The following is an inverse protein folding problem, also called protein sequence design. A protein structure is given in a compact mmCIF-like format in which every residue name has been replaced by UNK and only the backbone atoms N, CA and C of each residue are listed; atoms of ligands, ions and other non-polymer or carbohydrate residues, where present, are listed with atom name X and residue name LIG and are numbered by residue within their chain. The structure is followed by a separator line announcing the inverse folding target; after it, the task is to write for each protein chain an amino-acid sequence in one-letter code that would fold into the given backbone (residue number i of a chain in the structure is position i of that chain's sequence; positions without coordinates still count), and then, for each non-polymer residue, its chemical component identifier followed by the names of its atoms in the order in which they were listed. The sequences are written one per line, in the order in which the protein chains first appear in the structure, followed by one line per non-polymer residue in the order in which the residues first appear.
data_IF_263775016118
#
_entry.id   IF_263775016118
#
_cell.length_a   1.000
_cell.length_b   1.000
_cell.length_c   1.000
_cell.angle_alpha   90.00
_cell.angle_beta   90.00
_cell.angle_gamma   90.00
#
_symmetry.space_group_name_H-M   'P 1'
#
loop_
_entity.id
_entity.type
_entity.pdbx_description
1 polymer ?
#
# COMPACT_ATOMS: atom_id res chain seq x y z
N UNK A 1 -13.23 8.06 -18.48
CA UNK A 1 -14.75 8.60 -18.09
C UNK A 1 -15.62 8.90 -17.53
N UNK A 2 -15.84 7.53 -16.72
CA UNK A 2 -16.83 7.66 -15.06
C UNK A 2 -16.46 8.80 -14.24
N UNK A 3 -14.66 8.39 -13.74
CA UNK A 3 -14.34 9.43 -12.92
C UNK A 3 -14.37 11.13 -13.50
N UNK A 4 -14.52 11.33 -15.16
CA UNK A 4 -14.45 13.01 -15.41
C UNK A 4 -15.55 13.20 -14.98
N UNK A 5 -16.15 12.39 -15.27
CA UNK A 5 -18.29 12.74 -15.29
C UNK A 5 -18.29 13.00 -13.35
N UNK A 6 -17.99 11.96 -12.91
CA UNK A 6 -18.18 11.99 -11.32
C UNK A 6 -17.23 13.61 -11.01
N UNK A 7 -16.55 13.93 -11.28
CA UNK A 7 -15.85 15.27 -10.92
C UNK A 7 -15.83 16.42 -11.33
N UNK A 8 -17.24 16.73 -12.41
CA UNK A 8 -17.56 17.73 -12.31
C UNK A 8 -18.58 18.71 -11.28
N UNK A 9 -19.54 17.72 -10.87
CA UNK A 9 -20.59 18.42 -9.88
C UNK A 9 -19.30 19.73 -8.30
N UNK A 10 -18.14 18.48 -8.49
CA UNK A 10 -16.89 19.10 -7.29
C UNK A 10 -16.33 20.17 -8.07
N UNK A 11 -15.76 20.22 -9.50
CA UNK A 11 -15.16 21.26 -10.13
C UNK A 11 -16.28 22.76 -10.56
N UNK A 12 -17.91 22.17 -10.39
CA UNK A 12 -18.50 22.98 -10.49
C UNK A 12 -18.70 24.31 -8.77
N UNK A 13 -18.33 23.55 -8.08
CA UNK A 13 -18.85 24.13 -6.20
C UNK A 13 -17.51 24.47 -5.84
N UNK A 14 -16.68 23.83 -6.10
CA UNK A 14 -15.37 23.92 -5.65
C UNK A 14 -14.00 24.15 -6.04
N UNK A 15 -14.30 24.72 -7.58
CA UNK A 15 -13.23 25.32 -8.24
C UNK A 15 -12.54 23.85 -8.69
N UNK A 16 -11.51 24.08 -9.60
CA UNK A 16 -10.69 23.30 -10.20
C UNK A 16 -9.01 23.45 -9.89
N UNK A 17 -8.53 22.53 -9.19
CA UNK A 17 -7.46 22.91 -8.72
C UNK A 17 -6.14 21.46 -10.05
N UNK A 18 -5.55 22.96 -11.23
CA UNK A 18 -5.78 22.45 -12.01
C UNK A 18 -4.48 21.10 -12.22
N UNK A 19 -3.44 21.64 -11.55
CA UNK A 19 -1.39 20.85 -11.30
C UNK A 19 -2.68 19.30 -10.15
N UNK A 20 -3.31 19.81 -9.21
CA UNK A 20 -3.39 18.29 -8.58
C UNK A 20 -4.68 17.41 -9.41
N UNK A 21 -5.29 18.05 -9.61
CA UNK A 21 -6.54 17.79 -10.99
C UNK A 21 -5.87 16.66 -12.36
N UNK A 22 -4.50 17.09 -12.60
CA UNK A 22 -3.91 16.53 -13.65
C UNK A 22 -3.12 15.60 -12.93
N UNK A 23 -2.39 15.44 -11.78
CA UNK A 23 -1.93 14.78 -11.04
C UNK A 23 -2.84 13.21 -10.54
N UNK A 24 -4.13 13.60 -10.30
CA UNK A 24 -4.78 12.56 -10.07
C UNK A 24 -5.48 11.85 -11.40
N UNK A 25 -6.06 12.18 -12.50
CA UNK A 25 -6.19 11.66 -13.37
C UNK A 25 -4.58 10.94 -14.36
N UNK A 26 -3.80 12.01 -14.42
CA UNK A 26 -2.20 10.99 -14.83
C UNK A 26 -2.06 9.62 -14.13
N UNK A 27 -2.45 10.20 -12.70
CA UNK A 27 -2.44 8.44 -12.07
C UNK A 27 -2.99 7.51 -12.29
N UNK A 28 -4.75 7.74 -12.58
CA UNK A 28 -5.48 6.77 -13.11
C UNK A 28 -5.05 6.37 -14.67
N UNK A 29 -5.25 7.17 -15.16
CA UNK A 29 -4.64 6.75 -16.72
C UNK A 29 -2.95 5.81 -16.53
N UNK A 30 -1.95 6.11 -15.71
CA UNK A 30 -0.99 5.22 -15.54
C UNK A 30 -1.18 4.04 -15.31
N UNK A 31 -2.03 3.81 -14.04
CA UNK A 31 -2.74 2.61 -13.86
C UNK A 31 -3.67 1.98 -15.07
N UNK A 32 -4.06 2.55 -15.65
CA UNK A 32 -4.77 1.89 -16.70
C UNK A 32 -3.79 1.31 -18.07
N UNK A 33 -2.68 2.01 -18.23
CA UNK A 33 -1.83 2.14 -19.61
C UNK A 33 -0.29 0.86 -18.74
N UNK A 34 -0.68 0.68 -17.24
CA UNK A 34 0.20 -0.18 -16.94
C UNK A 34 -0.30 -2.14 -17.52
N UNK A 35 -1.72 -2.25 -16.75
CA UNK A 35 -2.79 -2.80 -17.16
C UNK A 35 -2.78 -3.26 -18.57
N UNK A 36 -2.73 -2.37 -19.11
CA UNK A 36 -3.20 -2.18 -20.87
C UNK A 36 -1.62 -2.90 -21.18
N UNK A 37 -0.51 -2.30 -20.82
CA UNK A 37 1.04 -2.78 -20.97
C UNK A 37 0.95 -4.32 -20.71
N UNK A 38 0.53 -4.77 -19.47
CA UNK A 38 1.18 -6.46 -18.43
C UNK A 38 -0.12 -6.96 -19.43
N UNK A 39 -1.11 -6.50 -20.42
CA UNK A 39 -2.38 -7.68 -20.97
C UNK A 39 -1.63 -7.55 -22.50
N UNK A 40 -1.14 -6.69 -22.79
CA UNK A 40 -0.26 -6.83 -24.43
C UNK A 40 0.74 -7.29 -24.74
N UNK A 41 1.63 -7.57 -23.63
CA UNK A 41 3.02 -8.42 -23.20
C UNK A 41 2.61 -9.24 -23.26
N UNK A 42 2.17 -10.14 -22.23
CA UNK A 42 1.56 -11.79 -21.99
C UNK A 42 0.37 -11.75 -22.84
N UNK A 43 -0.64 -11.21 -22.72
CA UNK A 43 -1.65 -11.90 -23.94
C UNK A 43 -1.70 -12.48 -25.11
N UNK A 44 -1.19 -10.61 -26.06
CA UNK A 44 -1.00 -10.74 -27.04
C UNK A 44 0.48 -10.77 -27.89
N UNK A 45 1.11 -10.08 -26.86
CA UNK A 45 2.90 -10.86 -27.60
C UNK A 45 3.50 -11.82 -26.90
N UNK A 46 3.28 -12.33 -25.94
CA UNK A 46 3.04 -14.04 -25.32
C UNK A 46 4.48 -14.21 -25.31
N UNK A 47 5.18 -12.56 -24.71
CA UNK A 47 6.64 -12.63 -23.96
C UNK A 47 7.32 -13.56 -23.21
N UNK A 48 7.84 -14.07 -22.72
CA UNK A 48 8.46 -15.46 -22.07
C UNK A 48 9.03 -14.87 -20.36
N UNK A 49 7.96 -15.22 -19.60
CA UNK A 49 7.88 -14.89 -18.60
C UNK A 49 9.19 -14.98 -17.72
N UNK A 50 10.53 -15.48 -17.85
CA UNK A 50 11.83 -15.76 -17.38
C UNK A 50 12.75 -14.08 -17.76
N UNK A 51 12.28 -13.49 -18.97
CA UNK A 51 13.22 -11.75 -19.29
C UNK A 51 12.03 -11.03 -18.47
N UNK A 52 11.62 -10.67 -18.13
CA UNK A 52 10.58 -9.56 -16.66
C UNK A 52 11.11 -10.15 -15.37
N UNK A 53 11.35 -11.39 -15.54
CA UNK A 53 10.98 -12.19 -13.71
C UNK A 53 12.55 -12.05 -13.27
N UNK A 54 13.25 -12.18 -14.82
CA UNK A 54 15.32 -11.24 -14.18
C UNK A 54 14.93 -10.13 -13.67
N UNK A 55 15.11 -9.21 -14.94
CA UNK A 55 14.32 -7.86 -14.58
C UNK A 55 13.86 -7.44 -13.05
N UNK A 56 12.67 -7.81 -13.17
CA UNK A 56 11.99 -7.91 -11.91
C UNK A 56 13.13 -7.98 -10.17
N UNK A 57 13.69 -9.19 -10.29
CA UNK A 57 14.48 -10.13 -9.08
C UNK A 57 15.41 -9.42 -8.90
N UNK A 58 16.00 -8.66 -10.32
CA UNK A 58 17.47 -8.17 -10.37
C UNK A 58 17.46 -6.84 -9.63
N UNK A 59 16.37 -5.83 -10.05
CA UNK A 59 15.75 -4.37 -9.76
C UNK A 59 15.85 -4.32 -8.35
N UNK A 60 15.01 -5.58 -7.61
CA UNK A 60 14.86 -5.51 -5.89
C UNK A 60 16.10 -6.05 -5.80
N UNK A 61 16.94 -7.20 -5.83
CA UNK A 61 18.31 -7.23 -5.39
C UNK A 61 19.24 -5.65 -5.07
N UNK A 62 19.20 -5.01 -6.28
CA UNK A 62 19.50 -3.66 -6.52
C UNK A 62 18.96 -2.82 -5.25
N UNK A 63 17.50 -2.40 -5.15
CA UNK A 63 16.98 -1.60 -4.29
C UNK A 63 17.20 -2.37 -3.04
N UNK A 64 17.49 -3.45 -2.78
CA UNK A 64 17.70 -3.93 -1.24
C UNK A 64 19.38 -3.36 -1.06
N UNK A 65 20.38 -3.99 -1.92
CA UNK A 65 21.53 -3.41 -1.80
C UNK A 65 21.86 -1.97 -1.58
N UNK A 66 20.74 -0.79 -2.15
CA UNK A 66 21.12 0.65 -1.75
C UNK A 66 20.84 0.83 -0.46
N UNK A 67 19.76 0.17 -0.38
CA UNK A 67 18.83 0.32 1.90
C UNK A 67 20.58 -0.26 2.32
N UNK A 68 20.82 -1.13 2.03
CA UNK A 68 22.19 -1.70 3.25
C UNK A 68 22.91 -0.62 2.83
N UNK A 69 23.45 -0.40 1.91
CA UNK A 69 24.32 0.85 1.45
C UNK A 69 23.78 2.71 2.63
N UNK A 70 22.91 2.45 2.37
CA UNK A 70 22.00 3.60 2.90
C UNK A 70 22.30 3.55 4.62
N UNK A 71 21.60 1.81 5.26
CA UNK A 71 21.86 2.06 6.47
C UNK A 71 23.16 2.54 7.08
N UNK A 72 24.51 1.63 6.39
CA UNK A 72 26.05 1.53 6.54
C UNK A 72 26.12 3.55 6.85
N UNK A 73 26.07 3.64 6.00
CA UNK A 73 26.11 5.53 5.44
C UNK A 73 25.30 6.37 7.21
N UNK A 74 24.72 5.79 7.34
CA UNK A 74 23.29 6.44 8.86
C UNK A 74 24.20 6.41 9.91
N UNK A 75 24.88 4.53 9.83
CA UNK A 75 25.20 3.82 11.21
C UNK A 75 26.85 4.76 11.31
N UNK A 76 27.48 4.77 10.37
CA UNK A 76 28.84 4.99 9.85
C UNK A 76 28.99 6.66 10.33
N UNK A 77 28.10 7.12 9.92
CA UNK A 77 27.69 8.94 9.51
C UNK A 77 28.19 9.49 8.53
N UNK A 78 28.39 8.79 7.14
CA UNK A 78 29.39 8.55 6.01
C UNK A 78 28.37 10.26 5.32
N UNK A 79 28.48 11.39 5.96
CA UNK A 79 28.11 12.56 4.72
C UNK A 79 27.68 13.07 3.95
N UNK A 80 28.99 12.74 3.10
CA UNK A 80 28.92 12.42 1.35
C UNK A 80 27.41 11.70 0.99
N UNK A 81 27.62 10.24 1.72
CA UNK A 81 26.58 9.43 1.22
C UNK A 81 25.31 9.80 1.44
N UNK A 82 24.89 10.42 2.57
CA UNK A 82 23.89 10.53 3.63
C UNK A 82 23.12 12.19 2.67
N UNK A 83 23.95 12.96 2.02
CA UNK A 83 23.59 13.79 1.46
C UNK A 83 22.98 13.87 0.18
N UNK A 84 24.17 12.86 -0.49
CA UNK A 84 23.32 12.23 -1.83
C UNK A 84 22.06 11.62 -1.98
N UNK A 85 22.26 10.47 -0.68
CA UNK A 85 20.71 10.09 -1.14
C UNK A 85 19.91 11.15 -0.82
N UNK A 86 19.71 12.12 0.31
CA UNK A 86 18.85 13.32 0.45
C UNK A 86 18.54 13.85 -0.57
N UNK A 87 19.23 14.48 -1.55
CA UNK A 87 18.79 15.37 -2.60
C UNK A 87 18.60 14.25 -3.58
N UNK A 88 18.76 13.05 -3.49
CA UNK A 88 17.92 12.06 -4.54
C UNK A 88 16.90 11.65 -4.46
N UNK A 89 16.24 11.25 -3.17
CA UNK A 89 14.81 11.10 -2.80
C UNK A 89 13.78 12.30 -2.31
N UNK A 90 12.76 12.26 -3.20
CA UNK A 90 11.66 13.23 -2.97
C UNK A 90 11.22 13.74 -1.83
N UNK A 91 10.89 12.77 -0.58
CA UNK A 91 10.74 12.34 0.48
C UNK A 91 12.20 11.93 1.21
N UNK A 92 13.18 12.88 2.02
CA UNK A 92 13.70 11.87 2.81
C UNK A 92 13.72 11.68 3.84
N UNK A 93 14.11 10.42 4.33
CA UNK A 93 13.92 10.27 5.92
C UNK A 93 15.83 9.43 6.28
N UNK A 94 16.15 9.96 5.58
CA UNK A 94 18.21 9.35 5.95
C UNK A 94 18.42 10.73 6.78
N UNK A 95 18.65 11.76 6.79
CA UNK A 95 18.99 12.78 7.79
C UNK A 95 17.74 12.54 8.73
N UNK A 96 18.38 12.39 9.99
CA UNK A 96 18.14 12.78 11.66
C UNK A 96 16.89 13.73 11.98
N UNK A 97 17.13 15.09 11.12
CA UNK A 97 16.53 16.09 11.36
C UNK A 97 15.56 16.14 9.89
N UNK A 98 15.19 15.03 9.73
CA UNK A 98 14.07 14.60 8.63
C UNK A 98 12.17 14.98 9.39
N UNK A 99 11.49 16.01 9.20
CA UNK A 99 10.27 16.28 9.27
C UNK A 99 9.31 14.72 9.39
N UNK A 100 9.79 14.24 8.68
CA UNK A 100 9.30 12.70 8.46
C UNK A 100 9.43 11.27 9.16
N UNK A 101 10.22 11.69 10.30
CA UNK A 101 10.82 10.80 10.81
C UNK A 101 12.32 10.29 10.23
N UNK A 102 13.56 10.52 10.85
CA UNK A 102 14.85 10.36 10.18
C UNK A 102 15.44 9.10 10.79
N UNK A 103 17.12 8.72 10.17
CA UNK A 103 17.56 8.43 10.62
C UNK A 103 17.53 6.62 10.15
N UNK A 104 16.88 6.50 9.18
CA UNK A 104 16.05 5.37 8.25
C UNK A 104 16.45 5.12 6.88
N UNK A 105 16.78 3.85 6.60
CA UNK A 105 16.52 3.51 4.96
C UNK A 105 15.49 3.59 4.45
N UNK A 106 15.88 3.99 2.87
CA UNK A 106 14.18 4.07 2.19
C UNK A 106 14.79 2.70 1.03
N UNK A 107 15.56 2.08 0.75
CA UNK A 107 15.87 1.23 -0.68
C UNK A 107 15.47 1.53 -1.67
N UNK A 108 15.65 3.45 -1.83
CA UNK A 108 15.02 3.88 -3.11
C UNK A 108 13.69 3.95 -3.46
N UNK A 109 12.64 3.43 -2.19
CA UNK A 109 11.36 3.79 -2.50
C UNK A 109 11.26 4.92 -1.63
N UNK A 110 9.88 6.02 -2.49
CA UNK A 110 9.66 7.26 -2.11
C UNK A 110 9.11 7.50 -0.04
N UNK A 111 8.87 6.27 0.24
CA UNK A 111 8.72 6.08 1.97
C UNK A 111 8.97 4.43 2.13
N UNK A 112 9.69 4.22 3.62
CA UNK A 112 10.32 3.20 3.92
C UNK A 112 8.90 2.06 4.13
N UNK A 113 7.25 2.99 4.01
CA UNK A 113 6.65 2.35 4.37
C UNK A 113 5.85 1.18 3.46
N UNK A 114 6.57 2.12 1.88
CA UNK A 114 6.09 1.00 1.18
C UNK A 114 7.20 -0.67 0.66
N UNK A 115 8.07 -0.41 1.36
CA UNK A 115 8.87 -1.84 1.27
C UNK A 115 7.49 -3.17 1.12
N UNK A 116 6.76 -3.14 2.73
CA UNK A 116 5.78 -3.91 2.39
C UNK A 116 4.78 -4.32 1.27
N UNK A 117 4.56 -3.08 1.20
CA UNK A 117 3.40 -3.09 -0.31
C UNK A 117 4.16 -3.74 -1.46
N UNK A 118 5.35 -3.59 -1.50
CA UNK A 118 5.91 -3.99 -2.78
C UNK A 118 6.22 -5.28 -2.74
N UNK A 119 6.69 -6.07 -0.90
CA UNK A 119 6.92 -7.22 -1.05
C UNK A 119 6.31 -8.26 -0.78
N UNK A 120 5.12 -7.60 -0.34
CA UNK A 120 3.45 -8.67 0.26
C UNK A 120 2.43 -8.44 -0.88
N UNK A 121 2.31 -7.21 -1.12
CA UNK A 121 1.47 -6.37 -2.94
C UNK A 121 2.04 -6.81 -4.05
N UNK A 122 3.34 -6.83 -4.25
CA UNK A 122 3.30 -7.53 -5.95
C UNK A 122 4.51 -8.45 -5.59
N UNK A 123 5.51 -9.17 -4.78
CA UNK A 123 6.32 -10.15 -5.11
C UNK A 123 5.85 -11.46 -4.53
N UNK A 124 4.92 -11.32 -3.52
CA UNK A 124 4.29 -12.32 -3.02
C UNK A 124 3.31 -13.11 -3.91
N UNK A 125 2.32 -12.05 -4.12
CA UNK A 125 1.50 -13.00 -5.43
C UNK A 125 2.57 -13.50 -6.66
N UNK A 126 3.49 -12.42 -7.21
CA UNK A 126 3.84 -13.15 -8.40
C UNK A 126 4.87 -14.39 -7.97
N UNK A 127 5.15 -14.79 -6.62
CA UNK A 127 6.02 -16.18 -6.33
C UNK A 127 4.57 -17.10 -6.48
N UNK A 128 3.14 -16.78 -5.52
CA UNK A 128 2.16 -17.79 -5.99
C UNK A 128 2.26 -18.33 -6.93
N UNK A 129 1.81 -17.02 -8.30
CA UNK A 129 1.80 -17.02 -9.95
C UNK A 129 3.37 -18.28 -10.15
N UNK A 130 4.30 -18.25 -9.99
CA UNK A 130 5.33 -18.83 -10.26
C UNK A 130 5.02 -20.22 -9.50
N UNK A 131 4.68 -20.47 -8.86
CA UNK A 131 4.56 -21.85 -8.15
C UNK A 131 4.01 -22.78 -8.84
N UNK A 132 3.01 -22.29 -9.70
CA UNK A 132 2.33 -23.29 -11.20
C UNK A 132 3.48 -23.76 -12.14
N UNK A 133 4.19 -22.96 -12.28
CA UNK A 133 4.49 -22.41 -13.80
C UNK A 133 6.43 -22.76 -13.25
N UNK A 134 6.77 -22.54 -12.64
CA UNK A 134 8.49 -22.43 -12.50
C UNK A 134 8.47 -22.41 -11.46
N UNK A 135 9.14 -23.99 -10.79
CA UNK A 135 9.80 -23.83 -9.10
C UNK A 135 11.06 -22.91 -8.86
N UNK A 136 11.66 -22.78 -9.96
CA UNK A 136 13.20 -21.87 -9.87
C UNK A 136 12.98 -20.62 -9.14
N UNK A 137 12.01 -19.87 -10.18
CA UNK A 137 11.69 -18.66 -10.07
C UNK A 137 10.82 -18.33 -8.65
N UNK A 138 9.94 -19.07 -8.09
CA UNK A 138 9.25 -18.95 -7.50
C UNK A 138 10.10 -19.55 -6.11
N UNK A 139 11.16 -20.11 -5.47
CA UNK A 139 12.06 -19.98 -5.24
C UNK A 139 13.17 -19.22 -4.60
N UNK A 140 13.44 -18.26 -6.23
CA UNK A 140 14.25 -17.32 -5.86
C UNK A 140 13.38 -15.96 -5.43
N UNK A 141 12.03 -15.93 -6.10
CA UNK A 141 11.17 -14.56 -5.80
C UNK A 141 10.84 -15.43 -3.66
N UNK A 142 10.20 -16.11 -3.19
CA UNK A 142 10.70 -16.49 -2.17
C UNK A 142 11.86 -16.09 -1.06
N UNK A 143 13.15 -16.56 -1.45
CA UNK A 143 14.36 -15.93 -1.39
C UNK A 143 14.28 -14.81 -0.91
N UNK A 144 13.99 -14.00 -1.70
CA UNK A 144 14.30 -12.36 -1.82
C UNK A 144 12.91 -11.90 -1.03
N UNK A 145 11.95 -12.20 -1.22
CA UNK A 145 11.17 -11.77 0.30
C UNK A 145 11.35 -11.61 1.28
N UNK A 146 11.82 -12.94 1.44
CA UNK A 146 12.85 -13.34 3.00
C UNK A 146 13.60 -12.68 3.69
N UNK A 147 14.80 -12.65 2.82
CA UNK A 147 15.60 -11.83 2.71
C UNK A 147 15.61 -10.38 3.12
N UNK A 148 14.69 -9.88 2.18
CA UNK A 148 14.42 -8.54 2.14
C UNK A 148 13.63 -8.30 2.87
N UNK A 149 12.22 -8.85 4.06
CA UNK A 149 11.58 -8.54 5.04
C UNK A 149 12.41 -8.41 6.14
N UNK A 150 13.31 -9.58 6.30
CA UNK A 150 13.93 -9.43 7.27
C UNK A 150 15.19 -8.66 7.68
N UNK A 151 15.94 -8.52 6.35
CA UNK A 151 16.89 -7.11 6.20
C UNK A 151 16.47 -5.45 6.51
N UNK A 152 14.94 -5.57 6.16
CA UNK A 152 14.68 -4.28 6.46
C UNK A 152 13.96 -4.26 7.82
N UNK A 153 14.00 -5.53 8.64
CA UNK A 153 13.39 -5.44 9.72
C UNK A 153 14.89 -5.45 10.89
N UNK A 154 15.53 -5.89 10.54
CA UNK A 154 16.87 -5.88 11.26
C UNK A 154 17.78 -4.60 11.06
N UNK A 155 17.16 -3.94 9.88
CA UNK A 155 17.54 -2.23 9.34
C UNK A 155 16.83 -1.65 10.01
N UNK A 156 15.92 -1.80 11.16
CA UNK A 156 15.06 -0.70 11.86
C UNK A 156 14.47 -0.05 10.52
N UNK A 157 14.03 -0.31 9.42
CA UNK A 157 13.44 0.93 7.94
C UNK A 157 11.96 1.02 8.64
N UNK A 158 10.93 0.61 9.03
CA UNK A 158 10.32 0.97 9.70
C UNK A 158 9.45 0.04 10.50
N UNK A 159 8.62 0.32 11.55
CA UNK A 159 7.39 -0.60 12.25
C UNK A 159 6.60 -0.94 11.36
N UNK A 160 6.25 -0.56 10.16
CA UNK A 160 5.31 -1.24 9.65
C UNK A 160 5.82 -2.64 8.63
N UNK A 161 6.76 -2.30 8.19
CA UNK A 161 7.58 -3.93 7.90
C UNK A 161 7.38 -5.23 8.31
N UNK A 162 7.58 -4.85 10.26
CA UNK A 162 7.39 -5.78 11.03
C UNK A 162 5.70 -6.24 11.01
N UNK A 163 5.07 -5.35 10.80
CA UNK A 163 3.50 -5.29 10.90
C UNK A 163 2.68 -6.33 9.37
N UNK A 164 3.30 -5.88 8.59
CA UNK A 164 2.90 -6.46 7.24
C UNK A 164 3.64 -7.38 7.35
N UNK A 165 4.76 -8.02 7.21
CA UNK A 165 5.64 -9.46 7.63
C UNK A 165 4.41 -10.09 8.82
N UNK A 166 4.21 -9.86 9.48
CA UNK A 166 3.50 -10.92 10.26
C UNK A 166 2.13 -10.81 9.61
N UNK A 167 1.59 -10.45 8.97
CA UNK A 167 0.15 -10.13 8.62
C UNK A 167 0.40 -11.01 7.29
N UNK A 168 1.47 -10.82 6.44
CA UNK A 168 1.58 -11.66 5.14
C UNK A 168 1.98 -13.14 5.66
N UNK A 169 2.61 -13.29 6.47
CA UNK A 169 3.10 -14.80 7.27
C UNK A 169 1.69 -15.40 7.68
N UNK A 170 0.91 -14.49 8.91
CA UNK A 170 -0.32 -15.31 8.63
C UNK A 170 -1.56 -15.62 7.56
N UNK A 171 -1.23 -14.83 6.64
CA UNK A 171 -2.24 -15.13 4.92
C UNK A 171 -1.33 -16.44 4.51
N UNK A 172 0.05 -16.84 4.40
CA UNK A 172 0.80 -17.74 3.93
C UNK A 172 0.16 -18.66 4.38
N UNK A 173 0.31 -18.69 5.85
CA UNK A 173 0.47 -19.90 6.56
C UNK A 173 -1.57 -20.43 6.40
N UNK A 174 -2.51 -19.75 6.18
CA UNK A 174 -3.54 -19.74 5.79
C UNK A 174 -3.61 -19.98 4.79
N UNK A 175 -2.88 -19.81 3.81
CA UNK A 175 -2.71 -20.89 1.70
C UNK A 175 -2.26 -22.29 2.05
N UNK A 176 -1.36 -22.33 2.76
CA UNK A 176 -0.14 -23.40 2.83
C UNK A 176 -1.03 -24.82 3.58
N UNK A 177 -2.05 -24.20 4.19
CA UNK A 177 -2.30 -25.42 4.83
C UNK A 177 -3.65 -26.22 4.78
N UNK A 178 -4.26 -27.02 4.35
CA UNK A 178 -5.39 -27.44 4.08
C UNK A 178 -6.03 -27.44 5.40
N UNK A 179 -7.09 -27.24 5.60
CA UNK A 179 -8.15 -27.25 7.00
C UNK A 179 -9.40 -28.05 6.87
N UNK A 180 -9.38 -28.78 6.06
CA UNK A 180 -10.27 -30.26 6.03
C UNK A 180 -9.26 -31.59 6.75
N UNK A 181 -8.30 -31.61 6.74
CA UNK A 181 -7.85 -32.54 7.19
C UNK A 181 -7.18 -32.03 8.88
N UNK A 182 -7.72 -32.68 9.96
CA UNK A 182 -7.18 -32.86 11.49
C UNK A 182 -5.96 -32.68 11.66
N UNK A 183 -4.92 -33.21 10.95
CA UNK A 183 -3.40 -33.16 11.39
C UNK A 183 -2.94 -31.80 10.37
N UNK A 184 -3.28 -31.54 9.38
CA UNK A 184 -2.93 -30.19 8.57
C UNK A 184 -3.21 -28.69 9.64
N UNK A 185 -4.17 -29.03 9.89
CA UNK A 185 -5.57 -28.11 10.77
C UNK A 185 -4.72 -27.68 12.41
N UNK A 186 -4.34 -29.15 12.84
CA UNK A 186 -3.42 -28.80 14.34
C UNK A 186 -1.95 -27.96 13.95
N UNK A 187 -1.51 -28.88 12.44
CA UNK A 187 0.28 -27.70 12.47
C UNK A 187 -0.36 -26.28 12.35
N UNK A 188 -1.04 -26.21 11.18
CA UNK A 188 -1.94 -25.11 11.06
C UNK A 188 -2.24 -23.53 12.23
N UNK A 189 -2.91 -24.52 13.32
CA UNK A 189 -2.99 -23.61 14.11
C UNK A 189 -1.87 -23.37 15.15
N UNK A 190 -0.61 -24.30 15.55
CA UNK A 190 0.27 -24.25 15.78
C UNK A 190 1.33 -22.97 14.99
N UNK A 191 1.37 -23.34 13.63
CA UNK A 191 2.21 -21.80 12.80
C UNK A 191 1.46 -20.94 13.31
N UNK A 192 0.20 -20.76 13.26
CA UNK A 192 -0.50 -19.12 13.45
C UNK A 192 -0.30 -18.84 14.93
N UNK A 193 -0.35 -19.96 16.08
CA UNK A 193 0.19 -19.14 17.34
C UNK A 193 1.81 -18.85 17.11
N UNK A 194 2.65 -19.48 16.51
CA UNK A 194 3.76 -19.20 16.84
C UNK A 194 4.31 -17.96 15.72
N UNK A 195 3.14 -17.60 14.69
CA UNK A 195 3.51 -16.48 13.48
C UNK A 195 3.33 -15.37 14.70
N UNK A 196 2.32 -15.38 15.26
CA UNK A 196 1.21 -14.39 16.47
C UNK A 196 2.27 -14.27 17.12
N UNK A 197 3.37 -15.19 18.46
CA UNK A 197 4.33 -15.12 19.39
C UNK A 197 5.37 -14.02 18.73
N UNK A 198 5.52 -14.91 17.47
CA UNK A 198 6.58 -14.27 16.96
C UNK A 198 6.84 -12.78 16.46
N UNK A 199 5.68 -12.04 15.59
CA UNK A 199 4.86 -11.05 15.54
C UNK A 199 4.61 -10.18 17.04
N UNK A 200 4.56 -10.73 18.37
CA UNK A 200 4.48 -10.01 19.44
C UNK A 200 5.95 -9.78 19.97
N UNK A 201 7.08 -10.45 20.19
CA UNK A 201 8.17 -10.55 20.10
C UNK A 201 8.90 -9.40 19.14
N UNK A 202 8.57 -9.55 18.03
CA UNK A 202 9.44 -8.25 17.07
C UNK A 202 8.23 -6.90 17.16
N UNK A 203 7.00 -7.09 18.08
CA UNK A 203 6.70 -5.89 18.08
C UNK A 203 6.79 -5.36 19.55
N UNK A 204 7.42 -6.29 20.23
CA UNK A 204 8.18 -5.75 21.75
C UNK A 204 9.31 -5.25 21.71
N UNK A 205 9.97 -5.67 20.78
CA UNK A 205 11.09 -5.41 20.45
C UNK A 205 11.45 -4.07 19.61
N UNK A 206 10.39 -3.42 19.66
CA UNK A 206 10.55 -1.76 18.92
C UNK A 206 9.60 -0.70 19.56
N UNK A 207 11.17 0.40 19.98
CA UNK A 207 10.21 0.89 20.98
C UNK A 207 9.53 2.46 20.97
N UNK A 208 8.67 1.84 19.59
CA UNK A 208 8.00 2.68 19.22
C UNK A 208 6.43 2.30 19.68
N UNK A 209 6.35 0.59 20.44
CA UNK A 209 5.22 0.22 20.61
C UNK A 209 5.60 0.25 22.16
N UNK A 210 5.98 0.75 22.98
CA UNK A 210 5.86 1.10 24.18
C UNK A 210 5.48 2.31 24.17
N UNK A 211 5.65 3.07 23.42
CA UNK A 211 5.56 4.47 23.17
C UNK A 211 3.88 4.57 22.77
N UNK A 212 3.24 3.22 22.04
CA UNK A 212 1.90 3.22 21.88
C UNK A 212 0.99 2.60 22.66
N UNK A 213 1.55 1.81 23.39
CA UNK A 213 1.15 1.04 24.81
C UNK A 213 1.15 1.86 26.04
N UNK A 214 1.76 3.01 26.15
CA UNK A 214 2.38 4.12 26.91
C UNK A 214 1.20 5.79 26.65
N UNK A 215 1.12 6.07 25.07
CA UNK A 215 0.43 7.42 25.19
C UNK A 215 -0.78 6.61 24.09
N UNK A 216 -0.88 5.58 24.26
CA UNK A 216 -1.87 5.00 22.79
C UNK A 216 -1.85 5.67 21.14
N UNK A 217 -2.44 5.69 20.44
CA UNK A 217 -2.32 6.33 18.82
C UNK A 217 -1.06 7.17 18.86
N UNK A 218 -1.27 8.19 19.94
CA UNK A 218 -0.26 9.09 20.10
C UNK A 218 1.15 9.05 19.83
N UNK A 219 1.76 8.01 20.48
CA UNK A 219 2.30 7.08 20.67
C UNK A 219 3.49 7.20 19.30
N UNK A 220 2.89 6.48 18.19
CA UNK A 220 3.44 6.56 17.05
C UNK A 220 2.84 7.81 16.34
N UNK A 221 3.28 8.89 15.58
CA UNK A 221 3.08 9.98 15.10
C UNK A 221 3.11 9.51 13.80
N UNK A 222 3.27 8.52 13.18
CA UNK A 222 3.33 8.06 12.02
C UNK A 222 2.09 7.42 11.63
N UNK A 223 1.24 6.86 12.55
CA UNK A 223 0.18 6.07 12.46
C UNK A 223 -0.70 6.67 13.17
N UNK A 224 -0.92 8.10 13.86
CA UNK A 224 -1.45 9.01 14.52
C UNK A 224 -1.82 9.79 13.38
N UNK A 225 -1.00 10.05 12.38
CA UNK A 225 -0.88 10.78 10.74
C UNK A 225 -1.69 10.05 10.04
N UNK A 226 -1.77 8.64 9.65
CA UNK A 226 -3.11 8.20 9.28
C UNK A 226 -4.37 8.22 9.88
N UNK A 227 -4.55 8.55 11.02
CA UNK A 227 -5.80 8.68 11.58
C UNK A 227 -6.44 10.02 11.23
N UNK A 228 -5.78 10.81 11.23
CA UNK A 228 -5.82 12.30 10.88
C UNK A 228 -6.18 12.88 9.31
N UNK A 229 -5.30 12.42 8.65
CA UNK A 229 -5.12 12.12 7.14
C UNK A 229 -6.18 11.82 6.55
N UNK A 230 -6.64 10.63 7.12
CA UNK A 230 -7.52 10.10 6.76
C UNK A 230 -9.16 10.56 7.26
N UNK A 231 -8.89 10.88 8.09
CA UNK A 231 -10.84 11.33 8.75
C UNK A 231 -10.89 12.69 8.68
N UNK A 232 -9.94 13.42 8.08
CA UNK A 232 -10.00 15.25 7.72
C UNK A 232 -11.40 14.49 6.51
N UNK A 233 -10.36 14.19 5.41
CA UNK A 233 -11.41 14.45 4.11
C UNK A 233 -12.76 13.49 4.63
N UNK A 234 -12.65 12.31 5.19
CA UNK A 234 -14.18 12.03 4.75
C UNK A 234 -15.09 12.42 6.32
N UNK A 235 -14.59 13.30 7.18
CA UNK A 235 -15.43 14.21 7.53
C UNK A 235 -16.18 15.26 6.32
N UNK A 236 -14.88 15.77 6.11
CA UNK A 236 -15.47 16.94 4.75
C UNK A 236 -16.73 16.01 3.60
N UNK A 237 -16.14 15.01 3.64
CA UNK A 237 -17.43 14.24 2.91
C UNK A 237 -18.85 14.27 3.23
N UNK A 238 -19.18 13.95 4.67
CA UNK A 238 -20.39 14.55 5.58
C UNK A 238 -20.43 15.61 5.48
N UNK A 239 -19.90 16.85 5.36
CA UNK A 239 -20.28 18.10 5.80
C UNK A 239 -21.06 18.71 3.97
N UNK A 240 -20.72 17.81 2.93
CA UNK A 240 -21.53 17.84 1.89
C UNK A 240 -22.03 17.00 1.60
N UNK A 241 -23.31 16.59 2.05
CA UNK A 241 -24.06 14.88 1.65
C UNK A 241 -23.86 14.53 0.06
N UNK A 242 -23.79 15.63 -1.01
CA UNK A 242 -23.70 14.88 -2.33
C UNK A 242 -22.24 14.38 -2.43
N UNK A 243 -21.69 15.10 -2.09
CA UNK A 243 -20.17 14.54 -1.80
C UNK A 243 -19.46 13.46 -1.75
N UNK A 244 -20.27 12.67 -0.73
CA UNK A 244 -20.38 10.79 -0.35
C UNK A 244 -20.89 10.16 -1.59
N UNK A 245 -21.38 10.63 -2.68
CA UNK A 245 -21.59 10.04 -3.85
C UNK A 245 -20.94 10.32 -4.58
N UNK A 246 -20.44 11.61 -5.09
CA UNK A 246 -19.96 11.93 -6.77
C UNK A 246 -18.24 12.11 -6.07
N UNK A 247 -17.72 12.27 -4.88
CA UNK A 247 -16.51 13.33 -4.32
C UNK A 247 -16.57 14.58 -4.28
N UNK A 248 -15.13 15.44 -4.51
CA UNK A 248 -15.07 16.86 -4.62
C UNK A 248 -14.85 17.04 -5.53
N UNK A 249 -14.36 16.15 -6.37
CA UNK A 249 -13.83 15.71 -7.99
C UNK A 249 -12.16 15.55 -7.92
N UNK A 250 -11.37 15.50 -8.96
CA UNK A 250 -9.88 15.05 -8.69
C UNK A 250 -9.55 16.15 -8.94
N UNK A 251 -8.57 15.93 -8.16
CA UNK A 251 -7.58 17.25 -7.71
C UNK A 251 -7.97 17.84 -6.27
N UNK A 252 -9.27 18.05 -6.08
CA UNK A 252 -9.72 18.76 -4.91
C UNK A 252 -9.86 17.71 -3.63
N UNK A 253 -9.03 17.05 -2.69
CA UNK A 253 -8.76 16.44 -1.85
C UNK A 253 -8.26 18.03 -0.69
N UNK A 254 -7.80 18.67 -1.04
CA UNK A 254 -7.82 20.00 -0.38
C UNK A 254 -8.94 20.57 0.47
N UNK A 255 -10.10 20.47 -0.54
CA UNK A 255 -11.30 21.27 -0.10
C UNK A 255 -12.31 20.18 1.03
N UNK A 256 -12.07 18.44 0.60
CA UNK A 256 -12.20 18.27 1.40
C UNK A 256 -11.56 18.11 2.74
N UNK A 257 -10.24 17.80 3.10
CA UNK A 257 -9.54 17.88 4.05
C UNK A 257 -9.95 19.13 4.82
N UNK A 258 -9.87 20.40 4.19
CA UNK A 258 -10.56 22.17 4.94
C UNK A 258 -11.92 21.69 5.73
N UNK A 259 -12.95 21.04 4.66
CA UNK A 259 -14.25 21.51 5.05
C UNK A 259 -14.14 19.97 6.15
N UNK A 260 -13.65 19.38 6.20
CA UNK A 260 -13.69 18.05 7.77
C UNK A 260 -12.64 18.48 8.77
N UNK A 261 -11.62 19.43 8.60
CA UNK A 261 -11.04 19.07 9.59
C UNK A 261 -11.22 19.60 10.79
N UNK A 262 -12.32 20.86 11.13
CA UNK A 262 -13.48 21.10 12.95
C UNK A 262 -14.19 19.81 13.14
N UNK A 263 -14.45 18.79 11.82
CA UNK A 263 -15.32 17.55 12.55
C UNK A 263 -14.20 16.65 13.03
N UNK A 264 -13.16 16.41 12.41
CA UNK A 264 -11.93 15.28 12.71
C UNK A 264 -11.19 15.58 14.02
N UNK A 265 -10.96 16.95 14.24
CA UNK A 265 -10.79 17.87 15.62
C UNK A 265 -11.81 17.29 16.58
N UNK A 266 -13.24 17.19 16.72
CA UNK A 266 -14.29 17.29 17.16
C UNK A 266 -14.14 15.96 17.69
N UNK A 267 -14.23 14.99 16.89
CA UNK A 267 -14.25 13.39 17.01
C UNK A 267 -12.96 12.96 17.70
N UNK A 268 -11.92 13.64 17.72
CA UNK A 268 -10.20 13.05 18.03
C UNK A 268 -10.82 13.50 19.37
N UNK A 269 -10.65 14.18 19.52
CA UNK A 269 -10.97 15.51 21.05
C UNK A 269 -11.46 14.36 21.98
N UNK A 270 -12.90 13.96 21.52
CA UNK A 270 -13.73 13.49 22.14
C UNK A 270 -13.54 11.18 22.41
N UNK A 271 -12.25 11.55 21.37
CA UNK A 271 -11.66 10.28 21.55
C UNK A 271 -10.51 9.78 22.79
N UNK A 272 -10.27 11.19 23.47
CA UNK A 272 -9.35 11.80 24.35
C UNK A 272 -8.14 11.69 23.65
N UNK A 273 -7.49 12.10 21.99
CA UNK A 273 -6.75 12.25 21.15
C UNK A 273 -6.73 14.21 20.43
N UNK A 274 -5.27 13.59 20.27
CA UNK A 274 -4.92 15.32 19.77
C UNK A 274 -5.31 15.63 18.42
N UNK A 275 -7.12 16.35 18.76
CA UNK A 275 -7.56 16.73 17.39
C UNK A 275 -6.93 17.73 16.68
N UNK A 276 -5.87 18.99 17.14
CA UNK A 276 -5.61 20.12 16.89
C UNK A 276 -4.22 19.77 15.95
N UNK A 277 -3.95 18.55 15.53
CA UNK A 277 -2.80 18.25 14.58
C UNK A 277 -3.90 18.20 13.65
N UNK A 278 -4.89 17.78 13.23
CA UNK A 278 -5.93 17.38 12.39
C UNK A 278 -5.81 18.88 11.31
N UNK A 279 -6.13 19.93 12.24
CA UNK A 279 -6.28 21.36 11.58
C UNK A 279 -4.94 21.81 11.31
N UNK A 280 -3.96 21.57 12.31
CA UNK A 280 -2.41 22.00 12.14
C UNK A 280 -2.20 21.17 10.62
N UNK A 281 -2.46 19.90 10.49
CA UNK A 281 -2.12 19.39 8.99
C UNK A 281 -3.33 20.32 7.98
N UNK A 282 -4.01 20.00 7.90
CA UNK A 282 -5.31 21.12 6.62
C UNK A 282 -4.93 22.51 6.72
N UNK A 283 -4.20 23.37 7.85
CA UNK A 283 -3.46 24.71 7.56
C UNK A 283 -2.63 24.75 7.10
N UNK A 284 -1.83 23.49 7.18
CA UNK A 284 -0.33 23.25 6.78
C UNK A 284 -0.26 23.14 5.06
N UNK A 285 -1.42 22.48 4.75
CA UNK A 285 -1.38 21.81 3.48
C UNK A 285 -2.22 22.83 2.18
N UNK A 286 -1.75 22.63 0.70
CA UNK A 286 -2.09 23.04 -0.41
C UNK A 286 -2.45 22.31 -0.95
N UNK A 287 -3.15 22.49 -2.47
CA UNK A 287 -3.96 21.55 -3.32
C UNK A 287 -2.63 20.75 -3.68
N UNK A 288 -1.09 20.97 -3.80
CA UNK A 288 -0.42 20.44 -4.64
C UNK A 288 0.49 19.48 -3.72
N UNK A 289 0.04 20.08 -2.15
CA UNK A 289 1.25 19.11 -1.34
C UNK A 289 -0.05 18.31 -0.52
N UNK A 290 -1.66 18.46 -0.43
CA UNK A 290 -2.31 17.68 -0.14
C UNK A 290 -1.82 15.99 -0.34
N UNK A 291 -2.40 15.28 0.34
CA UNK A 291 -2.35 13.75 0.33
C UNK A 291 -2.62 13.29 1.30
N UNK A 292 -3.56 12.14 0.94
CA UNK A 292 -3.84 11.09 1.77
C UNK A 292 -3.44 9.74 2.03
N UNK A 293 -2.87 9.33 3.55
CA UNK A 293 -2.31 7.96 3.69
C UNK A 293 -3.05 6.77 3.17
N UNK A 294 -4.11 6.99 2.51
CA UNK A 294 -4.72 5.63 2.40
C UNK A 294 -5.46 6.17 0.89
N UNK A 295 -5.48 4.79 0.01
CA UNK A 295 -5.69 5.18 -1.47
C UNK A 295 -7.17 5.47 -2.00
N UNK A 296 -7.83 4.53 -0.40
CA UNK A 296 -9.41 4.32 -0.83
C UNK A 296 -10.02 5.77 -0.25
N UNK A 297 -9.39 6.19 0.48
CA UNK A 297 -9.63 7.50 1.33
C UNK A 297 -9.87 8.51 0.34
N UNK A 298 -8.45 8.53 -0.60
CA UNK A 298 -8.03 9.35 -1.74
C UNK A 298 -8.78 9.46 -2.96
N UNK A 299 -9.55 7.86 -3.53
CA UNK A 299 -10.88 7.78 -4.05
C UNK A 299 -12.07 8.44 -3.74
N UNK A 300 -12.20 7.67 -2.82
CA UNK A 300 -13.69 8.27 -1.97
C UNK A 300 -13.61 10.03 -1.87
N UNK A 301 -12.87 10.82 -1.47
CA UNK A 301 -12.92 11.91 -1.94
C UNK A 301 -12.79 12.96 -3.02
N UNK A 302 -12.12 12.19 -4.18
CA UNK A 302 -12.00 12.63 -5.53
C UNK A 302 -13.54 12.07 -5.65
N UNK A 303 -14.11 11.12 -5.76
CA UNK A 303 -14.81 10.35 -7.06
C UNK A 303 -16.18 9.63 -6.33
N UNK A 304 -15.59 9.95 -4.73
CA UNK A 304 -16.95 9.32 -4.17
C UNK A 304 -17.45 7.68 -3.84
N UNK A 305 -18.42 7.30 -3.86
CA UNK A 305 -18.89 6.09 -3.19
C UNK A 305 -19.00 5.23 -4.25
N UNK A 306 -19.35 6.22 -5.43
CA UNK A 306 -20.00 5.87 -6.54
C UNK A 306 -18.54 5.75 -7.60
N UNK A 307 -17.71 6.04 -7.45
CA UNK A 307 -15.92 5.88 -7.83
C UNK A 307 -15.61 4.66 -7.14
N UNK A 308 -15.68 4.91 -5.98
CA UNK A 308 -14.79 3.34 -5.37
C UNK A 308 -15.97 2.47 -5.68
N UNK A 309 -17.29 1.91 -5.92
CA UNK A 309 -18.00 1.16 -6.52
C UNK A 309 -17.59 0.42 -7.86
N UNK A 310 -17.39 1.59 -8.88
CA UNK A 310 -16.63 1.84 -9.88
C UNK A 310 -15.59 0.69 -10.05
N UNK A 311 -14.57 1.09 -9.41
CA UNK A 311 -13.40 1.09 -8.90
C UNK A 311 -13.88 -0.65 -8.67
N UNK A 312 -14.00 -0.90 -7.38
CA UNK A 312 -14.45 -2.36 -7.28
C UNK A 312 -14.86 -2.98 -8.23
N UNK A 313 -16.01 -2.62 -9.01
CA UNK A 313 -16.44 -3.57 -10.19
C UNK A 313 -15.36 -3.15 -11.23
N UNK A 314 -14.67 -2.20 -11.77
CA UNK A 314 -13.96 -2.51 -12.76
C UNK A 314 -12.93 -3.33 -11.80
N UNK A 315 -12.57 -3.42 -11.28
CA UNK A 315 -11.72 -4.74 -10.76
C UNK A 315 -12.11 -6.03 -10.67
N UNK A 316 -13.53 -6.27 -10.27
CA UNK A 316 -13.60 -7.68 -10.27
C UNK A 316 -13.95 -7.81 -11.62
N UNK A 317 -14.70 -7.41 -12.66
CA UNK A 317 -14.73 -7.38 -14.14
C UNK A 317 -13.74 -7.87 -14.81
N UNK A 318 -12.68 -7.06 -14.22
CA UNK A 318 -11.16 -7.15 -14.94
C UNK A 318 -10.70 -8.50 -14.98
N UNK A 319 -11.03 -9.23 -12.97
CA UNK A 319 -10.94 -10.39 -12.85
C UNK A 319 -11.78 -11.03 -13.65
N UNK A 320 -12.96 -11.42 -13.60
CA UNK A 320 -13.98 -12.08 -14.30
C UNK A 320 -14.18 -12.31 -15.64
N UNK A 321 -13.53 -11.07 -16.24
CA UNK A 321 -13.33 -11.42 -17.76
C UNK A 321 -12.21 -12.22 -18.12
N UNK A 322 -10.85 -12.19 -16.89
CA UNK A 322 -10.04 -13.12 -16.87
C UNK A 322 -10.09 -14.45 -16.33
N UNK A 323 -11.02 -14.73 -15.23
CA UNK A 323 -11.58 -15.76 -15.01
C UNK A 323 -12.64 -16.43 -15.92
N UNK A 324 -13.50 -16.02 -16.62
CA UNK A 324 -14.28 -16.63 -18.02
C UNK A 324 -13.00 -17.12 -19.04
N UNK A 325 -12.26 -16.91 -19.55
CA UNK A 325 -11.22 -17.01 -20.10
C UNK A 325 -10.09 -18.48 -19.68
N UNK A 326 -10.41 -18.59 -17.81
CA UNK A 326 -9.67 -19.75 -17.61
C UNK A 326 -10.49 -21.06 -17.14
N UNK A 327 -11.98 -20.37 -16.88
CA UNK A 327 -12.66 -21.54 -16.35
C UNK A 327 -13.00 -22.53 -17.12
N UNK A 328 -12.55 -23.04 -18.30
CA UNK A 328 -12.47 -24.35 -18.67
C UNK A 328 -12.30 -25.44 -18.48
N UNK A 329 -11.52 -25.12 -16.84
CA UNK A 329 -10.57 -26.36 -16.43
C UNK A 329 -11.58 -26.61 -14.67
N UNK A 330 -10.91 -25.75 -14.10
CA UNK A 330 -11.56 -25.43 -12.29
C UNK A 330 -11.51 -24.11 -11.79
N UNK A 331 -12.40 -24.39 -10.64
CA UNK A 331 -13.32 -23.55 -10.12
C UNK A 331 -12.52 -21.67 -9.66
N UNK A 332 -12.83 -20.73 -10.23
CA UNK A 332 -13.23 -19.27 -10.18
C UNK A 332 -12.33 -18.72 -8.63
N UNK A 333 -12.69 -19.68 -7.61
CA UNK A 333 -12.48 -18.94 -6.45
C UNK A 333 -11.58 -20.03 -5.64
N UNK A 334 -10.19 -19.97 -6.33
CA UNK A 334 -9.38 -20.71 -4.91
C UNK A 334 -8.84 -19.58 -3.92
N UNK A 335 -9.01 -20.56 -2.75
CA UNK A 335 -8.33 -20.06 -1.51
C UNK A 335 -6.90 -18.96 -1.73
N UNK A 336 -6.05 -19.29 -2.77
CA UNK A 336 -5.28 -18.16 -2.61
C UNK A 336 -5.45 -17.35 -3.31
N UNK A 337 -6.46 -16.72 -4.12
CA UNK A 337 -7.06 -15.36 -4.67
C UNK A 337 -7.74 -14.82 -3.64
N UNK A 338 -8.60 -15.69 -2.80
CA UNK A 338 -9.07 -14.86 -1.52
C UNK A 338 -8.42 -14.12 -0.83
N UNK A 339 -7.22 -14.66 -0.58
CA UNK A 339 -6.20 -14.48 0.48
C UNK A 339 -5.69 -13.44 0.12
N UNK A 340 -5.18 -13.88 -1.17
CA UNK A 340 -4.53 -11.80 -1.70
C UNK A 340 -5.17 -10.75 -2.22
N UNK A 341 -7.13 -11.13 -2.56
CA UNK A 341 -7.67 -9.63 -2.16
C UNK A 341 -7.46 -9.41 -0.70
N UNK A 342 -7.72 -10.20 0.21
CA UNK A 342 -7.62 -9.38 1.68
C UNK A 342 -6.30 -9.16 1.83
N UNK A 343 -5.58 -9.72 1.49
CA UNK A 343 -4.04 -8.95 2.02
C UNK A 343 -3.78 -7.51 1.14
N UNK A 344 -4.58 -7.57 -0.69
CA UNK A 344 -4.18 -6.21 -1.11
C UNK A 344 -4.64 -5.36 -0.14
N UNK A 345 -6.62 -5.66 0.43
CA UNK A 345 -7.37 -4.43 0.89
C UNK A 345 -6.58 -3.81 1.79
N UNK A 346 -6.24 -4.61 2.38
CA UNK A 346 -5.11 -4.59 3.65
C UNK A 346 -3.97 -3.98 3.92
N UNK A 347 -3.17 -4.00 2.80
CA UNK A 347 -1.98 -3.02 2.32
C UNK A 347 -2.31 -2.00 1.74
N UNK A 348 -3.74 -1.55 1.11
CA UNK A 348 -4.27 -0.23 0.23
C UNK A 348 -4.96 0.69 1.27
N UNK A 349 -5.06 0.40 2.33
CA UNK A 349 -5.80 0.89 3.18
C UNK A 349 -4.92 1.51 3.87
N UNK A 350 -3.77 1.28 3.94
CA UNK A 350 -2.51 1.97 4.22
C UNK A 350 -0.94 2.74 4.08
N UNK A 351 -1.78 2.71 2.52
CA UNK A 351 -0.68 3.36 1.41
C UNK A 351 -1.61 4.62 0.48
N UNK A 352 -0.78 5.37 0.53
CA UNK A 352 -1.76 7.38 -0.03
C UNK A 352 -1.51 7.33 -1.84
N UNK A 353 -0.94 6.13 -2.58
CA UNK A 353 -0.84 6.11 -3.81
C UNK A 353 -1.35 5.38 -4.59
N UNK A 354 -1.84 5.72 -5.83
CA UNK A 354 -2.74 4.73 -6.89
C UNK A 354 -1.65 3.82 -7.41
N UNK A 355 -1.05 3.73 -6.59
CA UNK A 355 0.03 2.40 -7.00
C UNK A 355 -0.55 0.78 -7.19
N UNK A 356 -1.63 0.50 -7.98
CA UNK A 356 -2.48 0.14 -7.90
C UNK A 356 -1.62 -1.22 -8.87
N UNK A 357 -0.41 -1.37 -8.64
CA UNK A 357 0.89 -2.38 -9.35
C UNK A 357 0.11 -3.69 -8.97
N UNK A 358 -0.35 -4.14 -7.93
CA UNK A 358 -0.90 -5.57 -7.32
C UNK A 358 -1.93 -6.22 -7.87
N UNK A 359 -3.10 -5.17 -8.70
CA UNK A 359 -3.98 -5.32 -9.11
C UNK A 359 -3.78 -6.17 -11.02
N UNK A 360 -3.01 -5.55 -11.27
CA UNK A 360 -2.00 -6.82 -13.25
C UNK A 360 -2.08 -7.96 -12.21
N UNK A 361 -1.24 -8.43 -11.31
CA UNK A 361 -0.75 -9.62 -10.63
C UNK A 361 -1.67 -10.42 -10.70
N UNK A 362 -2.85 -10.53 -10.69
CA UNK A 362 -4.23 -10.79 -9.46
C UNK A 362 -4.63 -11.50 -11.39
N UNK A 363 -5.32 -10.74 -12.12
CA UNK A 363 -5.66 -11.14 -13.67
C UNK A 363 -4.69 -12.15 -13.78
N UNK A 364 -2.96 -12.19 -13.97
CA UNK A 364 -2.28 -13.09 -14.12
C UNK A 364 -2.58 -14.06 -12.99
N UNK A 365 -2.88 -14.38 -11.75
CA UNK A 365 -3.12 -15.69 -10.86
C UNK A 365 -4.10 -16.18 -11.21
N UNK A 366 -5.55 -15.65 -11.80
CA UNK A 366 -6.15 -16.03 -12.05
C UNK A 366 -6.34 -16.99 -13.44
N UNK A 367 -5.73 -16.69 -14.44
CA UNK A 367 -5.00 -17.48 -15.69
C UNK A 367 -4.49 -18.62 -15.57
N UNK A 368 -3.79 -18.99 -14.08
CA UNK A 368 -3.63 -20.21 -14.04
C UNK A 368 -3.35 -21.11 -12.84
N UNK A 369 -4.46 -20.72 -11.97
CA UNK A 369 -5.07 -21.93 -11.15
C UNK A 369 -6.38 -22.65 -11.78
#
# INVERSE_FOLDING_TARGET
MACIILSIPGWLKFGIHLNAAFMSITGLLGVLATLGAIAIAFGIKRIPWRTPLRILIASYWFSFGVGVVQWLSIHLHIKPLTDYFAHLMYRQYINESSVWGGGRPQFLFAEPSYIGMHLFGVLLPLMWLMRGRDRIYAKRLRNLIVVYAIGSVLMQAGTRIVLDSVVALLVAIIVHNSWCDKKQRVRGIAQLLGAVMLGLLGVLADSRLSSIAENGAEGDGSFFARIYQSLDPICGLLAHPWTVLTGYGSGNIINAVWAGAKHAERLLNGLGMNGSAAVGFATGMNADTVWTMCAYTSVVAEYGLIGLVLLVIASIVSMTRVFDTAAAGHGVWSKTVICWLVLIVYLYIQCENYAFAALPCANEMCFVA
#
